data_IF_325739820946
#
_entry.id   IF_325739820946
#
_cell.length_a   1.000
_cell.length_b   1.000
_cell.length_c   1.000
_cell.angle_alpha   90.00
_cell.angle_beta   90.00
_cell.angle_gamma   90.00
#
_symmetry.space_group_name_H-M   'P 1'
#
loop_
_entity.id
_entity.type
_entity.pdbx_description
1 polymer ?
#
# COMPACT_ATOMS: atom_id res chain seq x y z
N UNK A 1 13.15 1.65 5.60
CA UNK A 1 12.81 2.24 4.67
C UNK A 1 11.91 2.64 4.11
N UNK A 2 10.98 4.02 3.73
CA UNK A 2 10.05 4.73 3.84
C UNK A 2 9.31 4.71 2.16
N UNK A 3 8.30 4.33 1.67
CA UNK A 3 7.36 4.97 0.86
C UNK A 3 6.17 5.10 1.32
N UNK A 4 5.11 5.93 0.46
CA UNK A 4 4.29 6.53 0.35
C UNK A 4 3.40 5.78 -0.93
N UNK A 5 2.19 5.32 -0.70
CA UNK A 5 1.63 5.24 -2.08
C UNK A 5 0.18 5.69 -1.90
N UNK A 6 -0.63 6.51 -2.75
CA UNK A 6 -1.73 7.23 -2.97
C UNK A 6 -2.38 6.62 -3.72
N UNK A 7 -3.85 6.51 -3.46
CA UNK A 7 -5.04 5.32 -4.48
C UNK A 7 -5.92 6.87 -4.67
N UNK A 8 -6.10 7.47 -6.17
CA UNK A 8 -7.15 8.35 -6.24
C UNK A 8 -8.03 7.35 -6.74
N UNK A 9 -8.95 7.30 -5.95
CA UNK A 9 -10.75 6.27 -5.63
C UNK A 9 -11.68 6.94 -7.08
N UNK A 10 -11.54 7.94 -7.36
CA UNK A 10 -12.10 8.74 -8.22
C UNK A 10 -11.62 8.07 -9.83
N UNK A 11 -10.02 8.06 -10.14
CA UNK A 11 -9.96 7.15 -11.10
C UNK A 11 -9.46 6.02 -11.61
N UNK A 12 -9.36 5.45 -9.81
CA UNK A 12 -9.29 3.76 -10.01
C UNK A 12 -10.67 2.85 -10.12
N UNK A 13 -10.49 2.50 -11.56
CA UNK A 13 -11.75 1.27 -11.99
C UNK A 13 -11.94 -0.26 -11.14
N UNK A 14 -10.67 0.15 -10.32
CA UNK A 14 -10.66 -1.52 -9.53
C UNK A 14 -10.29 -2.89 -10.30
N UNK A 15 -9.51 -2.49 -11.87
CA UNK A 15 -9.05 -3.78 -12.63
C UNK A 15 -8.35 -4.47 -12.40
N UNK A 16 -7.57 -4.51 -11.10
CA UNK A 16 -6.82 -5.56 -10.56
C UNK A 16 -5.11 -5.98 -11.21
N UNK A 17 -5.28 -5.03 -11.68
CA UNK A 17 -3.73 -4.84 -12.68
C UNK A 17 -2.34 -4.62 -12.31
N UNK A 18 -2.61 -3.44 -10.74
CA UNK A 18 -1.78 -3.38 -9.94
C UNK A 18 -1.25 -4.70 -8.51
N UNK A 19 -2.36 -5.44 -8.73
CA UNK A 19 -1.95 -6.28 -7.48
C UNK A 19 -1.04 -7.22 -8.36
N UNK A 20 -1.35 -7.74 -9.28
CA UNK A 20 -0.10 -8.62 -10.15
C UNK A 20 0.89 -8.22 -10.30
N UNK A 21 1.03 -6.91 -11.17
CA UNK A 21 2.47 -6.31 -10.86
C UNK A 21 3.01 -5.88 -9.57
N UNK A 22 2.58 -6.03 -8.62
CA UNK A 22 3.31 -5.61 -7.56
C UNK A 22 4.05 -6.97 -6.98
N UNK A 23 5.36 -7.39 -6.87
CA UNK A 23 5.96 -8.04 -6.61
C UNK A 23 6.36 -8.50 -5.21
N UNK A 24 5.60 -8.11 -4.49
CA UNK A 24 5.73 -8.12 -3.04
C UNK A 24 4.21 -8.93 -2.86
N UNK A 25 3.23 -8.52 -3.70
CA UNK A 25 1.64 -8.87 -3.58
C UNK A 25 1.01 -7.96 -2.70
N UNK A 26 1.48 -6.89 -2.13
CA UNK A 26 0.84 -6.15 -1.12
C UNK A 26 -0.32 -5.12 -1.61
N UNK A 27 -0.59 -5.04 -2.76
CA UNK A 27 -1.70 -4.64 -3.27
C UNK A 27 -3.42 -5.24 -3.35
N UNK A 28 -4.78 -5.37 -2.46
CA UNK A 28 -5.58 -5.71 -2.98
C UNK A 28 -6.33 -4.78 -3.80
N UNK A 29 -7.62 -5.41 -3.54
CA UNK A 29 -8.74 -4.89 -4.36
C UNK A 29 -9.99 -5.16 -3.64
N UNK A 30 -10.50 -3.91 -2.76
CA UNK A 30 -11.73 -3.75 -2.23
C UNK A 30 -12.97 -3.62 -2.60
N UNK A 31 -13.61 -4.51 -2.82
CA UNK A 31 -14.61 -4.77 -3.41
C UNK A 31 -16.26 -4.70 -2.33
N UNK A 32 -16.68 -3.90 -2.71
CA UNK A 32 -18.18 -3.43 -1.82
C UNK A 32 -18.65 -4.26 -2.05
N UNK A 33 -19.89 -4.83 -0.77
CA UNK A 33 -21.27 -5.37 -0.99
C UNK A 33 -22.14 -4.98 -2.15
N UNK A 34 -22.05 -3.41 -1.76
CA UNK A 34 -23.33 -2.95 -3.06
C UNK A 34 -22.47 -2.98 -4.35
N UNK A 35 -23.55 -3.56 -5.14
CA UNK A 35 -23.06 -3.95 -6.91
C UNK A 35 -23.23 -2.72 -7.47
N UNK A 36 -23.62 -1.73 -6.59
CA UNK A 36 -23.50 0.16 -7.39
C UNK A 36 -22.03 0.58 -6.94
N UNK A 37 -21.38 -0.01 -5.93
CA UNK A 37 -20.28 0.78 -5.86
C UNK A 37 -18.89 -0.16 -6.64
N UNK A 38 -17.91 0.84 -7.18
CA UNK A 38 -16.77 0.29 -7.61
C UNK A 38 -16.01 -0.44 -6.77
N UNK A 39 -15.20 -1.12 -7.24
CA UNK A 39 -14.27 -2.08 -6.42
C UNK A 39 -13.16 -0.96 -6.75
N UNK A 40 -12.05 -1.12 -5.36
CA UNK A 40 -10.94 -0.01 -6.04
C UNK A 40 -9.81 -0.73 -5.38
N UNK A 41 -8.47 -0.54 -5.83
CA UNK A 41 -7.38 -0.52 -5.08
C UNK A 41 -6.41 -0.10 -3.65
N UNK A 42 -7.02 -1.14 -3.10
CA UNK A 42 -6.36 -0.75 -1.91
C UNK A 42 -4.76 -1.36 -1.11
N UNK A 43 -4.07 -0.88 -0.34
CA UNK A 43 -2.84 -1.46 0.40
C UNK A 43 -2.59 -1.23 1.56
N UNK A 44 -3.20 -2.43 2.23
CA UNK A 44 -3.11 -2.54 3.91
C UNK A 44 -2.22 -2.19 4.75
N UNK A 45 -0.58 -2.39 4.17
CA UNK A 45 0.59 -2.97 4.82
C UNK A 45 1.44 -1.55 3.89
N UNK A 46 1.35 -0.31 4.01
CA UNK A 46 2.05 0.82 3.10
C UNK A 46 3.62 0.79 3.91
N UNK A 47 3.64 0.29 5.32
CA UNK A 47 4.96 0.48 5.30
C UNK A 47 5.54 -1.31 4.71
N UNK A 48 4.97 -2.03 4.10
CA UNK A 48 5.99 -2.88 3.51
C UNK A 48 6.42 -2.85 2.40
N UNK A 49 5.70 -1.72 1.71
CA UNK A 49 5.71 -1.21 0.18
C UNK A 49 7.29 -0.72 0.16
N UNK A 50 8.33 -1.06 -0.99
CA UNK A 50 9.71 -0.67 -1.09
C UNK A 50 9.54 0.98 -1.96
N UNK A 51 8.45 0.96 -2.22
CA UNK A 51 8.38 2.26 -3.51
C UNK A 51 8.76 2.25 -4.91
N UNK A 52 8.49 0.63 -5.50
CA UNK A 52 9.47 0.51 -6.83
C UNK A 52 8.36 0.74 -7.81
N UNK A 53 7.29 1.46 -7.55
CA UNK A 53 6.05 2.38 -8.73
C UNK A 53 5.77 1.35 -9.75
N UNK A 54 6.01 0.23 -9.92
CA UNK A 54 5.43 -0.75 -10.75
C UNK A 54 4.01 -0.85 -10.70
N UNK A 55 3.16 -0.88 -9.79
CA UNK A 55 1.81 -0.45 -9.94
C UNK A 55 0.93 0.92 -10.81
N UNK A 56 1.79 1.70 -10.04
CA UNK A 56 1.81 3.27 -11.11
C UNK A 56 1.81 3.22 -12.84
N UNK A 57 2.84 2.48 -12.85
CA UNK A 57 2.93 2.07 -14.56
C UNK A 57 2.68 0.89 -15.11
N UNK A 58 2.03 -0.21 -14.16
CA UNK A 58 0.75 -0.88 -14.87
C UNK A 58 -0.57 -0.15 -14.76
N UNK A 59 -0.87 0.91 -14.01
CA UNK A 59 -2.12 1.32 -13.92
C UNK A 59 -2.41 2.25 -15.44
N UNK A 60 -3.40 1.79 -16.23
CA UNK A 60 -3.61 2.19 -17.66
C UNK A 60 -4.73 4.21 -16.76
N UNK A 61 -5.24 4.08 -16.30
CA UNK A 61 -6.07 5.03 -15.54
C UNK A 61 -4.89 5.89 -14.81
N UNK A 62 -3.95 6.04 -14.59
CA UNK A 62 -2.65 6.72 -13.73
C UNK A 62 -3.32 6.91 -11.99
N UNK A 63 -3.88 6.38 -11.54
CA UNK A 63 -4.92 6.16 -10.12
C UNK A 63 -3.91 6.32 -9.05
N UNK A 64 -3.09 5.85 -9.52
CA UNK A 64 -1.72 5.38 -8.27
C UNK A 64 -0.26 6.28 -8.17
N UNK A 65 -0.31 7.07 -7.06
CA UNK A 65 1.26 7.58 -7.33
C UNK A 65 2.14 7.34 -6.05
N UNK A 66 2.86 7.02 -6.52
CA UNK A 66 4.04 6.59 -5.40
C UNK A 66 5.62 7.31 -4.78
N UNK A 67 5.20 7.88 -3.66
CA UNK A 67 6.51 8.84 -3.37
C UNK A 67 7.51 7.93 -2.50
N UNK A 68 9.14 8.30 -2.81
CA UNK A 68 9.54 7.22 -2.04
C UNK A 68 11.02 7.96 -2.00
N UNK A 69 11.86 7.98 -1.14
CA UNK A 69 13.10 8.44 -0.56
C UNK A 69 14.20 8.25 -0.71
N UNK A 70 14.60 7.32 -1.27
CA UNK A 70 15.94 6.81 -2.48
C UNK A 70 15.75 5.67 -3.36
N UNK A 71 16.79 5.79 -4.12
CA UNK A 71 16.75 5.22 -5.69
C UNK A 71 16.37 3.33 -4.82
N UNK A 72 15.45 3.25 -5.53
CA UNK A 72 15.51 1.73 -5.55
C UNK A 72 16.32 0.92 -6.05
N UNK A 73 17.78 0.07 -5.68
CA UNK A 73 18.74 -0.93 -6.36
C UNK A 73 18.02 -2.14 -7.18
N UNK A 74 16.74 -2.67 -6.41
CA UNK A 74 16.08 -3.60 -6.94
C UNK A 74 15.48 -3.25 -8.10
N UNK A 75 15.31 -2.05 -8.88
CA UNK A 75 14.68 -2.05 -9.85
C UNK A 75 15.53 -0.99 -10.93
N UNK A 76 16.48 -0.83 -9.86
CA UNK A 76 17.51 0.50 -10.92
C UNK A 76 16.78 1.55 -11.42
N UNK A 77 15.92 2.28 -10.39
CA UNK A 77 14.92 3.03 -11.04
C UNK A 77 14.39 4.67 -10.25
N UNK A 78 14.93 5.68 -10.55
CA UNK A 78 14.83 6.89 -9.92
C UNK A 78 13.36 7.76 -9.88
N UNK A 79 12.79 7.31 -9.19
CA UNK A 79 11.53 8.30 -9.21
C UNK A 79 11.75 9.71 -8.30
N UNK A 80 12.43 10.37 -9.47
CA UNK A 80 12.72 12.06 -9.11
C UNK A 80 11.64 13.08 -8.89
N UNK A 81 11.87 13.41 -7.40
CA UNK A 81 11.22 14.96 -7.09
C UNK A 81 9.67 15.11 -6.94
N UNK A 82 9.68 15.19 -5.37
CA UNK A 82 9.59 15.87 -4.59
C UNK A 82 10.40 17.30 -4.47
N UNK A 83 9.26 18.69 -4.90
CA UNK A 83 9.56 19.53 -4.75
C UNK A 83 8.83 19.77 -3.45
N UNK A 84 9.71 19.92 -2.33
CA UNK A 84 9.41 20.75 -0.79
C UNK A 84 8.35 20.05 -0.33
N UNK A 85 8.78 19.36 0.43
CA UNK A 85 8.45 18.58 2.08
C UNK A 85 9.84 18.96 3.08
N UNK A 86 10.35 19.62 2.63
CA UNK A 86 10.90 20.18 4.26
C UNK A 86 10.42 20.90 5.34
N UNK A 87 9.89 20.26 5.95
CA UNK A 87 9.81 20.85 7.34
C UNK A 87 8.72 20.63 8.19
N UNK A 88 7.76 19.87 7.95
CA UNK A 88 6.56 19.48 8.82
C UNK A 88 6.30 18.21 10.00
N UNK A 89 6.77 17.06 8.59
CA UNK A 89 6.21 15.70 9.62
C UNK A 89 7.26 14.74 10.50
N UNK A 90 8.06 15.11 10.62
CA UNK A 90 8.78 14.10 11.89
C UNK A 90 8.41 13.81 13.02
N UNK A 91 6.88 14.12 13.07
CA UNK A 91 5.88 13.57 14.43
C UNK A 91 4.69 13.67 14.18
N UNK A 92 4.17 12.32 14.53
CA UNK A 92 2.84 11.48 14.59
C UNK A 92 2.16 10.67 13.18
N UNK A 93 2.13 9.29 13.79
CA UNK A 93 1.07 8.52 12.98
C UNK A 93 1.75 7.44 11.90
N UNK A 94 2.94 7.40 12.75
CA UNK A 94 3.56 5.72 12.12
C UNK A 94 2.39 4.95 13.52
N UNK A 95 1.21 5.03 13.36
CA UNK A 95 -0.11 3.84 13.96
C UNK A 95 -0.31 3.31 13.47
N UNK A 96 -0.02 1.59 13.54
CA UNK A 96 -0.66 0.78 13.54
C UNK A 96 -1.87 0.35 12.47
N UNK A 97 -1.85 -0.24 11.20
CA UNK A 97 -2.48 -1.60 11.18
C UNK A 97 -2.05 -2.80 10.17
N UNK A 98 -1.08 -3.02 10.67
CA UNK A 98 -0.37 -4.39 9.66
C UNK A 98 0.01 -5.76 10.54
N UNK A 99 -0.84 -6.24 11.96
CA UNK A 99 -0.86 -6.99 12.27
C UNK A 99 -1.36 -7.95 12.45
N UNK A 100 -1.83 -8.96 11.78
CA UNK A 100 -1.73 -10.36 11.66
C UNK A 100 -3.01 -10.85 12.08
N UNK A 101 -3.68 -12.11 11.51
CA UNK A 101 -4.67 -12.91 11.65
C UNK A 101 -4.96 -13.04 13.69
N UNK A 102 -5.33 -11.97 14.07
CA UNK A 102 -6.17 -12.62 15.47
C UNK A 102 -7.13 -13.86 15.27
N UNK A 103 -6.84 -14.73 14.63
CA UNK A 103 -7.69 -15.97 15.19
C UNK A 103 -7.33 -17.64 15.56
N UNK A 104 -6.49 -17.13 16.54
CA UNK A 104 -5.99 -18.30 17.13
C UNK A 104 -4.90 -18.12 18.82
N UNK A 105 -5.42 -17.31 19.30
CA UNK A 105 -4.81 -17.00 20.53
C UNK A 105 -5.83 -17.06 21.96
N UNK A 106 -7.16 -17.32 21.79
CA UNK A 106 -7.64 -17.36 22.96
C UNK A 106 -7.75 -19.01 23.62
N UNK A 107 -7.02 -19.86 23.28
CA UNK A 107 -7.31 -20.86 23.72
C UNK A 107 -5.96 -21.73 24.59
N UNK A 108 -4.76 -21.13 24.53
CA UNK A 108 -3.66 -21.26 26.05
C UNK A 108 -3.70 -20.20 27.08
N UNK A 109 -4.60 -19.95 27.67
CA UNK A 109 -4.48 -19.41 28.96
C UNK A 109 -6.09 -20.16 29.92
N UNK A 110 -5.37 -21.57 30.05
CA UNK A 110 -6.58 -22.22 30.76
C UNK A 110 -5.71 -23.41 30.64
N UNK A 111 -5.57 -23.80 32.32
CA UNK A 111 -4.36 -24.86 32.75
C UNK A 111 -2.92 -24.88 32.34
N UNK A 112 -2.39 -23.72 33.16
CA UNK A 112 -1.30 -24.37 34.26
C UNK A 112 -2.00 -24.84 35.41
N UNK A 113 -2.48 -25.96 35.54
CA UNK A 113 -2.12 -27.18 37.18
C UNK A 113 -2.88 -28.06 36.38
#
# INVERSE_FOLDING_TARGET
>A
MFARIEIDRSRCKGCGLCTSACPRKLLDLDVPEDETLQAFAVLPCQEKCVGCAQCAEMCPDLAISVYSKQKNEVTGRASDSFREYSGIVTALLVKTSCRENLFTLLKITSQRR
#
